data_IF_203516422445
#
_entry.id   IF_203516422445
#
_cell.length_a   1.000
_cell.length_b   1.000
_cell.length_c   1.000
_cell.angle_alpha   90.00
_cell.angle_beta   90.00
_cell.angle_gamma   90.00
#
_symmetry.space_group_name_H-M   'P 1'
#
loop_
_entity.id
_entity.type
_entity.pdbx_description
1 polymer ?
#
# COMPACT_ATOMS: atom_id res chain seq x y z
N UNK A 1 -8.72 22.15 -10.95
CA UNK A 1 -8.51 20.67 -10.44
C UNK A 1 -7.27 19.82 -11.74
N UNK A 2 -6.24 19.99 -10.94
CA UNK A 2 -5.01 19.70 -11.65
C UNK A 2 -5.67 17.81 -12.21
N UNK A 3 -5.31 17.25 -13.57
CA UNK A 3 -5.48 16.04 -13.71
C UNK A 3 -4.51 15.40 -12.89
N UNK A 4 -4.92 14.40 -12.35
CA UNK A 4 -4.29 13.51 -11.31
C UNK A 4 -2.94 13.01 -12.82
N UNK A 5 -1.81 13.33 -12.82
CA UNK A 5 -0.41 12.95 -13.78
C UNK A 5 -0.77 11.30 -14.02
N UNK A 6 -1.01 10.45 -14.30
CA UNK A 6 -0.35 8.83 -14.23
C UNK A 6 0.12 8.91 -15.08
N UNK A 7 0.72 7.86 -15.02
CA UNK A 7 2.19 7.59 -15.85
C UNK A 7 2.04 5.69 -15.96
N UNK A 8 2.11 5.35 -17.06
CA UNK A 8 1.61 3.98 -16.88
C UNK A 8 2.94 2.72 -16.68
N UNK A 9 2.75 1.47 -15.93
CA UNK A 9 3.53 0.57 -15.56
C UNK A 9 4.77 0.77 -16.63
N UNK A 10 4.67 0.46 -17.37
CA UNK A 10 6.28 0.46 -18.57
C UNK A 10 6.72 1.51 -18.27
N UNK A 11 6.47 2.79 -18.14
CA UNK A 11 7.20 3.81 -17.58
C UNK A 11 7.81 3.75 -16.22
N UNK A 12 6.92 3.24 -15.62
CA UNK A 12 7.09 3.85 -14.43
C UNK A 12 8.08 2.67 -13.81
N UNK A 13 8.31 1.41 -14.44
CA UNK A 13 9.73 0.57 -13.84
C UNK A 13 10.84 0.81 -15.15
N UNK A 14 10.83 1.18 -16.30
CA UNK A 14 11.71 1.88 -16.89
C UNK A 14 12.95 2.59 -16.35
N UNK A 15 12.01 3.92 -15.59
CA UNK A 15 13.18 4.60 -15.05
C UNK A 15 13.54 4.47 -13.63
N UNK A 16 13.69 3.09 -12.84
CA UNK A 16 13.52 2.89 -11.67
C UNK A 16 15.08 1.77 -11.94
N UNK A 17 16.34 2.55 -11.34
CA UNK A 17 17.25 1.68 -11.25
C UNK A 17 17.43 1.14 -9.76
N UNK A 18 17.26 0.05 -9.60
CA UNK A 18 17.11 -0.96 -8.20
C UNK A 18 18.33 -1.92 -8.03
N UNK A 19 19.03 -2.16 -6.67
CA UNK A 19 19.76 -3.07 -6.65
C UNK A 19 19.16 -4.30 -5.83
N UNK A 20 18.03 -3.88 -5.36
CA UNK A 20 16.77 -4.99 -4.35
C UNK A 20 15.49 -4.46 -4.69
N UNK A 21 14.54 -5.43 -4.23
CA UNK A 21 13.66 -4.78 -4.03
C UNK A 21 12.79 -6.20 -2.59
N UNK A 22 11.83 -5.40 -2.21
CA UNK A 22 10.86 -5.92 -1.43
C UNK A 22 9.09 -5.74 -1.37
N UNK A 23 8.76 -6.91 -1.24
CA UNK A 23 7.42 -7.46 -1.02
C UNK A 23 7.17 -7.26 0.37
N UNK A 24 6.00 -6.46 0.49
CA UNK A 24 5.14 -6.30 1.90
C UNK A 24 3.52 -6.43 1.87
N UNK A 25 2.87 -7.29 2.93
CA UNK A 25 2.32 -7.64 2.89
C UNK A 25 1.38 -6.25 3.86
N UNK A 26 0.06 -5.70 4.24
CA UNK A 26 -0.21 -5.13 5.24
C UNK A 26 -1.44 -5.08 5.23
N UNK A 27 -1.94 -4.41 6.38
CA UNK A 27 -3.82 -4.06 6.71
C UNK A 27 -4.55 -5.80 6.40
N UNK A 28 -4.00 -6.96 7.00
CA UNK A 28 -4.27 -8.17 6.58
C UNK A 28 -4.07 -9.17 7.97
N UNK A 29 -4.51 -10.07 8.00
CA UNK A 29 -4.70 -11.27 9.27
C UNK A 29 -5.51 -10.98 10.36
N UNK A 30 -5.54 -11.77 11.13
CA UNK A 30 -6.08 -11.92 12.75
C UNK A 30 -5.78 -10.43 13.50
N UNK A 31 -4.33 -10.34 13.51
CA UNK A 31 -3.93 -9.50 14.73
C UNK A 31 -3.69 -8.26 13.98
N UNK A 32 -3.86 -7.45 12.31
CA UNK A 32 -4.49 -6.32 11.80
C UNK A 32 -5.88 -5.80 12.46
N UNK A 33 -6.82 -7.20 12.38
CA UNK A 33 -8.19 -6.74 12.84
C UNK A 33 -8.73 -6.70 14.19
N UNK A 34 -7.31 -7.14 15.07
CA UNK A 34 -7.72 -7.09 16.51
C UNK A 34 -7.08 -5.62 16.37
N UNK A 35 -5.99 -5.19 16.69
CA UNK A 35 -5.35 -3.95 16.61
C UNK A 35 -6.39 -3.13 15.95
N UNK A 36 -6.65 -2.92 15.00
CA UNK A 36 -7.96 -2.02 14.58
C UNK A 36 -8.77 -1.77 15.37
N UNK A 37 -9.61 -3.02 15.48
CA UNK A 37 -10.76 -2.81 16.30
C UNK A 37 -10.39 -2.23 18.18
N UNK A 38 -8.95 -2.58 18.65
CA UNK A 38 -8.80 -1.61 19.88
C UNK A 38 -8.24 -0.38 19.63
N UNK A 39 -7.70 0.20 18.60
CA UNK A 39 -7.67 1.74 17.56
C UNK A 39 -9.27 2.28 17.79
N UNK A 40 -9.86 1.73 17.20
CA UNK A 40 -11.45 2.52 16.63
C UNK A 40 -12.09 2.21 18.20
N UNK A 41 -11.75 1.31 18.99
CA UNK A 41 -12.19 1.27 20.66
C UNK A 41 -11.97 2.54 21.43
N UNK A 42 -10.60 3.10 21.15
CA UNK A 42 -9.71 3.53 21.78
C UNK A 42 -10.37 5.53 21.28
N UNK A 43 -9.97 5.16 20.10
CA UNK A 43 -11.01 6.89 19.50
C UNK A 43 -12.22 6.98 19.72
N UNK A 44 -13.44 5.83 19.66
CA UNK A 44 -14.63 5.77 20.57
C UNK A 44 -14.28 6.54 22.16
N UNK A 45 -13.53 5.82 23.07
CA UNK A 45 -13.15 6.42 24.24
C UNK A 45 -12.33 7.74 24.41
N UNK A 46 -11.43 8.30 23.81
CA UNK A 46 -11.23 9.56 23.75
C UNK A 46 -12.24 10.48 23.33
N UNK A 47 -13.04 10.09 22.54
CA UNK A 47 -13.80 11.07 21.51
C UNK A 47 -15.50 11.57 22.99
N UNK A 48 -15.93 10.24 23.67
CA UNK A 48 -16.75 10.59 24.25
C UNK A 48 -16.18 11.08 25.78
N UNK A 49 -14.80 10.86 25.97
CA UNK A 49 -14.42 11.95 27.52
C UNK A 49 -13.95 13.06 26.85
N UNK A 50 -13.96 13.29 25.68
CA UNK A 50 -13.92 14.67 25.50
C UNK A 50 -14.83 15.62 25.37
N UNK A 51 -16.14 15.05 24.70
CA UNK A 51 -17.63 15.89 25.10
C UNK A 51 -17.41 17.43 24.29
N UNK A 52 -16.79 17.33 23.42
CA UNK A 52 -16.73 18.26 22.60
C UNK A 52 -15.99 19.96 23.12
N UNK A 53 -14.78 19.52 24.42
CA UNK A 53 -14.01 20.51 24.31
C UNK A 53 -12.90 21.08 23.85
N UNK A 54 -12.52 21.36 22.35
CA UNK A 54 -11.52 21.20 21.33
C UNK A 54 -10.49 22.35 21.38
N UNK A 55 -10.31 22.74 23.08
CA UNK A 55 -9.32 23.19 23.13
C UNK A 55 -8.27 22.92 24.24
N UNK A 56 -8.13 21.60 24.11
CA UNK A 56 -7.32 21.12 24.91
C UNK A 56 -6.39 20.09 24.15
N UNK A 57 -5.06 20.84 23.82
CA UNK A 57 -3.80 20.31 22.63
C UNK A 57 -3.80 18.86 22.97
N UNK A 58 -3.63 18.28 24.18
CA UNK A 58 -2.66 16.91 24.45
C UNK A 58 -3.84 15.93 23.53
N UNK A 59 -5.34 15.91 24.25
CA UNK A 59 -5.91 15.41 23.64
C UNK A 59 -6.18 15.09 21.85
N UNK A 60 -5.69 16.83 21.31
CA UNK A 60 -6.01 16.56 19.56
C UNK A 60 -4.98 15.87 19.67
N UNK A 61 -3.40 15.85 19.79
CA UNK A 61 -2.41 14.95 19.62
C UNK A 61 -2.86 13.18 19.63
N UNK A 62 -3.41 13.49 20.85
CA UNK A 62 -3.74 11.54 21.02
C UNK A 62 -4.49 11.07 19.75
N UNK A 63 -5.67 12.07 19.49
CA UNK A 63 -6.71 11.48 18.67
C UNK A 63 -5.95 11.54 17.43
N UNK A 64 -4.87 12.48 16.91
CA UNK A 64 -5.05 12.22 15.86
C UNK A 64 -3.56 12.09 15.27
N UNK A 65 -3.13 10.85 16.20
CA UNK A 65 -1.69 9.61 16.34
C UNK A 65 -2.83 8.48 16.28
N UNK A 66 -3.75 8.65 16.70
CA UNK A 66 -4.84 7.17 16.43
C UNK A 66 -5.82 7.15 15.11
N UNK A 67 -6.00 8.44 14.50
CA UNK A 67 -6.85 8.54 13.60
C UNK A 67 -5.72 8.49 12.44
N UNK A 68 -4.07 8.99 12.20
CA UNK A 68 -3.24 8.49 11.12
C UNK A 68 -3.04 7.07 11.17
N UNK A 69 -3.03 6.49 12.45
CA UNK A 69 -2.95 5.19 12.06
C UNK A 69 -4.25 4.17 11.64
N UNK A 70 -5.73 4.47 12.45
CA UNK A 70 -6.91 4.14 11.63
C UNK A 70 -6.82 4.44 9.91
N UNK A 71 -6.41 5.49 9.13
CA UNK A 71 -6.92 6.17 8.52
C UNK A 71 -5.72 6.11 7.44
N UNK A 72 -4.42 5.42 7.81
CA UNK A 72 -3.34 4.74 6.87
C UNK A 72 -3.53 4.38 5.99
N UNK A 73 -3.63 4.83 4.88
CA UNK A 73 -3.38 3.51 3.75
C UNK A 73 -2.70 3.27 3.02
N UNK A 74 -1.51 3.49 3.14
CA UNK A 74 0.00 3.28 1.74
C UNK A 74 1.10 2.63 3.17
N UNK A 75 1.84 1.92 2.37
CA UNK A 75 2.78 1.16 2.88
C UNK A 75 3.95 1.95 3.93
N UNK A 76 4.33 3.72 3.06
CA UNK A 76 4.64 4.60 4.13
C UNK A 76 4.42 5.85 4.38
N UNK A 77 4.24 6.55 5.06
CA UNK A 77 3.84 7.42 5.61
C UNK A 77 4.09 8.71 4.86
N UNK A 78 4.26 10.23 5.10
CA UNK A 78 4.82 11.24 4.76
C UNK A 78 6.25 11.50 5.51
N UNK A 79 6.31 11.11 6.60
CA UNK A 79 7.28 10.97 7.30
C UNK A 79 8.19 9.75 7.14
N UNK A 80 8.32 8.49 5.83
CA UNK A 80 8.71 7.81 5.84
C UNK A 80 8.97 7.07 6.45
N UNK A 81 7.91 6.64 7.58
CA UNK A 81 7.80 5.41 8.48
C UNK A 81 6.52 4.47 7.33
N UNK A 82 7.03 3.20 7.90
CA UNK A 82 6.12 2.13 7.59
C UNK A 82 4.96 1.72 8.34
N UNK A 83 3.95 1.22 7.68
CA UNK A 83 2.59 1.18 8.19
C UNK A 83 3.24 0.08 9.06
N UNK A 84 2.21 0.57 10.39
CA UNK A 84 2.36 -0.32 11.60
C UNK A 84 2.04 -1.96 11.52
N UNK A 85 1.35 -2.00 10.52
CA UNK A 85 0.53 -3.50 10.32
C UNK A 85 1.66 -4.03 9.17
N UNK A 86 2.63 -3.12 8.21
CA UNK A 86 3.58 -3.92 7.80
C UNK A 86 4.30 -4.90 7.72
N UNK A 87 4.29 -6.12 6.79
CA UNK A 87 5.01 -7.41 7.39
C UNK A 87 5.71 -7.60 5.87
N UNK A 88 6.97 -7.75 6.05
CA UNK A 88 8.35 -8.24 5.20
C UNK A 88 8.02 -9.44 4.44
N UNK A 89 7.39 -9.92 3.28
CA UNK A 89 7.42 -10.97 2.73
C UNK A 89 8.33 -12.01 2.14
N UNK A 90 9.16 -11.08 1.05
CA UNK A 90 10.45 -11.46 0.65
C UNK A 90 11.50 -10.21 0.55
N UNK A 91 12.70 -10.45 0.24
CA UNK A 91 13.44 -9.54 -0.49
C UNK A 91 14.49 -10.02 -1.64
N UNK A 92 14.29 -9.59 -2.67
CA UNK A 92 14.29 -10.14 -4.01
C UNK A 92 15.75 -9.58 -4.68
N UNK A 93 16.68 -9.92 -5.01
CA UNK A 93 17.81 -9.01 -5.90
C UNK A 93 17.68 -9.15 -6.99
N UNK A 94 18.10 -7.87 -7.74
CA UNK A 94 18.10 -7.49 -8.86
C UNK A 94 17.97 -8.47 -10.18
N UNK A 95 18.82 -9.57 -10.25
CA UNK A 95 19.36 -10.46 -10.80
C UNK A 95 18.32 -11.54 -10.61
N UNK A 96 17.75 -11.88 -9.73
CA UNK A 96 16.80 -12.94 -9.49
C UNK A 96 15.46 -13.08 -10.93
N UNK A 97 15.53 -14.33 -10.82
CA UNK A 97 14.55 -14.37 -12.05
C UNK A 97 12.84 -13.88 -11.36
N UNK A 98 12.77 -13.87 -10.58
CA UNK A 98 11.86 -13.13 -9.82
C UNK A 98 11.57 -11.57 -10.52
N UNK A 99 12.28 -11.23 -10.34
CA UNK A 99 12.61 -9.21 -10.71
C UNK A 99 12.75 -9.41 -12.14
N UNK A 100 12.68 -10.30 -13.03
CA UNK A 100 12.95 -10.34 -14.51
C UNK A 100 11.30 -10.34 -14.38
N UNK A 101 10.43 -11.43 -13.98
CA UNK A 101 9.04 -11.46 -14.15
C UNK A 101 8.59 -10.45 -13.98
N UNK A 102 8.67 -9.62 -12.46
CA UNK A 102 8.15 -8.50 -12.15
C UNK A 102 8.17 -7.35 -13.07
N UNK A 103 8.99 -7.07 -13.72
CA UNK A 103 9.77 -6.22 -15.23
C UNK A 103 9.01 -6.73 -16.26
N UNK A 104 9.10 -7.70 -16.55
CA UNK A 104 8.39 -8.32 -17.88
C UNK A 104 6.72 -7.97 -18.05
N UNK A 105 5.44 -8.43 -16.57
CA UNK A 105 4.57 -7.75 -16.06
C UNK A 105 4.28 -6.56 -16.21
N UNK A 106 5.39 -5.77 -15.75
CA UNK A 106 5.50 -4.04 -15.62
C UNK A 106 5.37 -3.55 -16.91
N UNK A 107 6.04 -4.35 -17.94
CA UNK A 107 6.12 -3.90 -19.17
C UNK A 107 5.09 -3.79 -20.18
N UNK A 108 4.44 -4.49 -19.80
CA UNK A 108 2.74 -5.17 -20.72
C UNK A 108 1.64 -3.34 -20.77
N UNK A 109 1.96 -3.37 -22.33
CA UNK A 109 1.39 -1.99 -22.75
C UNK A 109 -0.11 -2.07 -22.22
N UNK A 110 -0.89 -0.58 -21.44
CA UNK A 110 -1.76 -0.80 -20.88
C UNK A 110 -2.90 -0.58 -21.74
N UNK A 111 -3.54 -1.50 -22.30
CA UNK A 111 -4.26 -1.46 -23.54
C UNK A 111 -6.21 -1.44 -22.58
N UNK A 112 -6.08 -2.38 -21.80
CA UNK A 112 -7.85 -2.46 -20.83
C UNK A 112 -7.10 -2.21 -19.08
N UNK A 113 -7.29 -0.97 -19.56
CA UNK A 113 -6.65 0.01 -17.69
C UNK A 113 -8.19 -0.44 -16.99
N UNK A 114 -8.08 -0.71 -16.05
CA UNK A 114 -9.42 -1.06 -14.98
C UNK A 114 -9.61 0.30 -14.31
N UNK A 115 -10.86 0.32 -14.38
CA UNK A 115 -11.72 1.54 -14.35
C UNK A 115 -12.50 1.31 -13.29
N UNK A 116 -12.59 1.15 -11.83
CA UNK A 116 -13.71 0.56 -11.06
C UNK A 116 -13.87 1.91 -9.73
N UNK A 117 -14.88 1.73 -10.14
CA UNK A 117 -15.75 2.97 -9.27
C UNK A 117 -15.53 2.80 -7.08
N UNK A 118 -14.66 1.75 -6.84
CA UNK A 118 -14.09 1.58 -5.85
C UNK A 118 -13.08 2.92 -4.83
N UNK A 119 -13.02 2.87 -3.88
CA UNK A 119 -11.86 3.12 -2.85
C UNK A 119 -10.40 2.30 -3.24
N UNK A 120 -9.49 2.53 -3.33
CA UNK A 120 -8.61 1.05 -3.35
C UNK A 120 -8.31 1.13 -1.76
N UNK A 121 -7.99 0.27 -1.50
CA UNK A 121 -7.54 -0.21 0.14
C UNK A 121 -6.29 -1.19 -0.23
N UNK A 122 -4.83 -0.30 -0.64
CA UNK A 122 -3.81 -1.20 -0.39
C UNK A 122 -3.28 -2.27 0.63
N UNK A 123 -2.89 -3.48 0.46
CA UNK A 123 -3.03 -4.24 0.94
C UNK A 123 -1.59 -5.26 0.91
N UNK A 124 -0.87 -4.86 -0.46
CA UNK A 124 0.22 -5.55 -0.49
C UNK A 124 1.21 -4.33 -1.37
N UNK A 125 2.46 -4.65 -1.64
CA UNK A 125 3.36 -3.19 -2.12
C UNK A 125 4.48 -3.85 -2.49
N UNK A 126 5.27 -2.88 -3.43
CA UNK A 126 6.91 -3.37 -3.81
C UNK A 126 7.45 -2.07 -3.35
N UNK A 127 9.11 -2.36 -2.22
CA UNK A 127 9.51 -1.31 -2.21
C UNK A 127 11.27 -1.65 -3.01
N UNK A 128 11.71 -0.53 -3.43
CA UNK A 128 12.62 -0.58 -4.65
C UNK A 128 13.81 -0.16 -3.38
N UNK A 129 14.88 -0.30 -3.87
CA UNK A 129 16.03 -0.05 -2.81
C UNK A 129 17.48 0.11 -3.71
N UNK A 130 18.08 1.07 -3.60
CA UNK A 130 19.79 1.07 -4.11
C UNK A 130 20.23 0.12 -3.49
N UNK A 131 21.74 0.22 -4.20
CA UNK A 131 22.55 -0.35 -3.27
C UNK A 131 23.62 0.27 -1.79
N UNK A 132 22.73 1.30 -1.69
CA UNK A 132 23.09 1.64 0.18
C UNK A 132 21.67 1.07 0.56
N UNK A 133 20.98 0.57 0.71
CA UNK A 133 19.58 0.25 1.02
C UNK A 133 18.72 1.46 1.31
N UNK A 134 18.77 2.51 0.56
CA UNK A 134 17.90 3.93 0.29
C UNK A 134 16.96 3.57 -0.51
N UNK A 135 15.59 3.84 0.02
CA UNK A 135 14.51 3.52 -0.48
C UNK A 135 14.36 4.66 -1.56
N UNK A 136 14.01 3.98 -3.16
CA UNK A 136 13.96 4.48 -4.52
C UNK A 136 12.35 5.06 -4.32
N UNK A 137 11.56 3.86 -4.64
CA UNK A 137 10.18 4.28 -4.83
C UNK A 137 9.77 3.01 -4.14
N UNK A 138 8.23 3.37 -3.87
CA UNK A 138 7.34 2.03 -3.24
C UNK A 138 5.81 2.69 -4.13
N UNK A 139 5.64 1.04 -4.68
CA UNK A 139 4.45 0.58 -5.44
C UNK A 139 3.08 0.60 -4.48
N UNK A 140 2.45 0.80 -4.20
CA UNK A 140 1.37 0.07 -3.27
C UNK A 140 0.40 -0.39 -4.41
N UNK A 141 -0.34 -1.15 -4.13
CA UNK A 141 -1.30 -2.35 -5.06
C UNK A 141 -2.15 -2.85 -4.56
N UNK A 142 -3.78 -2.13 -5.04
CA UNK A 142 -4.43 -3.03 -4.65
C UNK A 142 -5.36 -4.17 -5.50
N UNK A 143 -5.19 -5.33 -5.22
CA UNK A 143 -5.45 -6.57 -6.39
C UNK A 143 -7.08 -6.43 -5.88
N UNK A 144 -7.71 -5.97 -5.04
CA UNK A 144 -9.43 -5.97 -5.51
C UNK A 144 -10.08 -5.15 -6.18
N UNK A 145 -9.31 -3.78 -6.31
CA UNK A 145 -9.92 -2.83 -7.46
C UNK A 145 -8.86 -2.38 -8.59
N UNK A 146 -7.98 -3.24 -8.83
CA UNK A 146 -6.70 -3.46 -9.63
C UNK A 146 -6.39 -1.62 -10.06
N UNK A 147 -5.72 -1.40 -8.40
CA UNK A 147 -5.27 0.01 -8.80
C UNK A 147 -3.69 0.10 -7.84
N UNK A 148 -2.55 0.47 -8.48
CA UNK A 148 -1.49 0.77 -8.18
C UNK A 148 -0.99 2.26 -7.81
N UNK A 149 -0.63 2.97 -6.90
CA UNK A 149 -0.34 4.16 -6.55
C UNK A 149 1.22 4.24 -6.35
N UNK A 150 1.87 5.03 -6.28
CA UNK A 150 3.26 5.94 -5.84
C UNK A 150 3.53 6.29 -3.94
N UNK A 151 4.48 5.98 -3.82
CA UNK A 151 4.43 6.98 -2.48
C UNK A 151 4.29 8.25 -2.90
N UNK A 152 4.50 9.15 -3.99
CA UNK A 152 4.29 10.70 -4.26
C UNK A 152 3.20 10.83 -4.99
N UNK A 153 2.10 9.73 -4.85
CA UNK A 153 0.90 9.79 -5.19
C UNK A 153 0.21 9.61 -6.08
N UNK A 154 1.39 9.34 -7.24
CA UNK A 154 1.04 9.15 -8.52
C UNK A 154 0.42 8.05 -8.87
N UNK A 155 -0.36 7.96 -9.93
CA UNK A 155 -1.04 6.25 -10.32
C UNK A 155 -0.37 5.83 -11.08
N UNK A 156 -0.07 4.41 -11.14
CA UNK A 156 0.53 3.87 -12.29
C UNK A 156 -0.84 2.89 -13.48
N UNK A 157 -1.06 3.40 -14.25
CA UNK A 157 -2.04 2.73 -14.98
C UNK A 157 -1.35 1.80 -15.72
N UNK A 158 -1.80 0.00 -15.39
CA UNK A 158 -1.36 -1.30 -16.36
C UNK A 158 -2.57 -1.71 -16.62
N UNK A 159 -2.22 -2.69 -17.51
CA UNK A 159 -3.07 -3.82 -17.93
C UNK A 159 -3.78 -4.77 -17.24
N UNK A 160 -5.06 -4.92 -17.49
CA UNK A 160 -5.83 -5.53 -16.43
C UNK A 160 -4.98 -7.16 -15.98
N UNK A 161 -4.32 -7.56 -17.34
CA UNK A 161 -3.53 -8.87 -17.25
C UNK A 161 -2.34 -8.95 -16.65
N UNK A 162 -1.96 -8.01 -16.57
CA UNK A 162 -1.10 -7.52 -15.40
C UNK A 162 -0.96 -7.84 -13.90
N UNK A 163 -2.02 -7.26 -13.84
CA UNK A 163 -2.86 -7.53 -12.05
C UNK A 163 -3.04 -8.91 -11.93
N UNK A 164 -3.31 -9.94 -12.69
CA UNK A 164 -3.28 -10.73 -12.56
C UNK A 164 -2.11 -11.76 -12.67
N UNK A 165 -1.09 -11.59 -13.31
CA UNK A 165 0.23 -12.00 -13.17
C UNK A 165 0.84 -11.50 -12.06
N UNK A 166 0.49 -10.20 -11.72
CA UNK A 166 1.60 -9.68 -10.04
C UNK A 166 0.92 -10.19 -9.24
N UNK A 167 -0.89 -11.03 -9.57
CA UNK A 167 -1.03 -11.58 -8.04
C UNK A 167 -0.53 -12.82 -7.93
N UNK A 168 -0.20 -13.52 -8.80
CA UNK A 168 0.23 -15.11 -8.71
C UNK A 168 1.74 -14.88 -8.61
N UNK A 169 2.75 -13.66 -8.65
CA UNK A 169 3.65 -13.73 -8.13
C UNK A 169 3.66 -13.47 -6.86
N UNK A 170 2.89 -12.33 -6.10
CA UNK A 170 3.14 -12.17 -4.95
C UNK A 170 2.37 -13.42 -4.10
N UNK A 171 1.55 -14.35 -4.90
CA UNK A 171 1.17 -15.62 -3.59
C UNK A 171 2.52 -16.16 -3.92
N UNK A 172 3.34 -16.25 -4.47
CA UNK A 172 4.80 -16.91 -5.10
C UNK A 172 6.18 -16.74 -4.18
N UNK A 173 5.64 -15.70 -3.83
CA UNK A 173 6.55 -14.91 -2.81
C UNK A 173 5.46 -15.01 -1.07
N UNK A 174 5.33 -15.86 -0.86
CA UNK A 174 3.83 -16.15 0.52
C UNK A 174 2.83 -15.01 0.51
N UNK A 175 2.43 -14.15 -0.35
CA UNK A 175 1.08 -13.31 0.35
C UNK A 175 -0.01 -13.97 0.08
N UNK A 176 -0.52 -13.78 1.09
CA UNK A 176 -1.49 -14.15 1.44
C UNK A 176 -3.68 -13.09 0.85
N UNK A 177 -2.69 -13.58 -0.33
CA UNK A 177 -4.27 -12.24 -1.15
C UNK A 177 -5.39 -13.04 -0.96
N UNK A 178 -5.75 -14.12 -0.96
CA UNK A 178 -6.85 -14.37 -0.71
C UNK A 178 -7.65 -14.81 0.84
N UNK A 179 -7.18 -14.15 1.69
CA UNK A 179 -7.25 -14.17 3.16
C UNK A 179 -8.47 -13.31 3.23
N UNK A 180 -9.56 -13.48 4.14
CA UNK A 180 -10.88 -12.38 4.50
C UNK A 180 -10.13 -11.33 4.64
N UNK A 181 -11.03 -10.57 4.30
CA UNK A 181 -10.70 -8.73 4.38
C UNK A 181 -10.87 -8.26 5.92
N UNK A 182 -10.51 -7.55 6.14
CA UNK A 182 -11.71 -6.78 7.70
C UNK A 182 -11.67 -5.49 7.04
N UNK A 183 -13.61 -5.51 6.98
CA UNK A 183 -14.07 -4.25 6.52
C UNK A 183 -14.11 -2.55 7.59
N UNK A 184 -13.37 -2.44 6.86
CA UNK A 184 -13.75 -0.81 8.03
C UNK A 184 -14.74 -0.17 7.32
N UNK A 185 -16.04 -0.56 7.89
CA UNK A 185 -16.93 0.27 7.30
C UNK A 185 -16.78 1.89 7.80
N UNK A 186 -16.14 2.65 6.43
CA UNK A 186 -15.84 3.96 6.09
C UNK A 186 -17.83 4.58 6.19
N UNK A 187 -17.86 4.85 7.57
CA UNK A 187 -19.49 5.35 8.03
C UNK A 187 -19.15 6.98 7.74
#
# INVERSE_FOLDING_TARGET
MDAAKNITSANYIRDLDFAYMETYSLQRGPAFEERLNDLLAERKRLKIAYGGRWTDDGFKVQLASIEQKIYAQYLVDDNGQFHWSAQLMRTIDKHDAATDRLKSILLIDAKEVPAWMCAPVYRDAIVFYDANSNRISCLNICFDCDYMITDHLVYVDTDASAYVKLKALFLESGHDINSPIARINRL
#
